data_IF_226002102579
#
_entry.id   IF_226002102579
#
_cell.length_a   1.000
_cell.length_b   1.000
_cell.length_c   1.000
_cell.angle_alpha   90.00
_cell.angle_beta   90.00
_cell.angle_gamma   90.00
#
_symmetry.space_group_name_H-M   'P 1'
#
loop_
_entity.id
_entity.type
_entity.pdbx_description
1 polymer ?
#
# COMPACT_ATOMS: atom_id res chain seq x y z
N UNK A 1 24.06 -45.13 -42.68
CA UNK A 1 23.77 -46.59 -41.98
C UNK A 1 22.05 -46.09 -42.52
N UNK A 2 21.57 -47.29 -43.37
CA UNK A 2 20.78 -47.64 -44.37
C UNK A 2 19.42 -47.63 -43.60
N UNK A 3 18.14 -47.27 -44.03
CA UNK A 3 16.60 -48.25 -43.77
C UNK A 3 15.87 -47.54 -42.46
N UNK A 4 14.45 -47.46 -42.23
CA UNK A 4 13.04 -47.62 -43.01
C UNK A 4 12.22 -46.81 -42.99
N UNK A 5 11.87 -46.45 -43.59
CA UNK A 5 9.93 -45.63 -43.22
C UNK A 5 9.66 -46.83 -43.51
N UNK A 6 8.17 -46.53 -42.52
CA UNK A 6 6.84 -47.29 -41.77
C UNK A 6 5.84 -46.54 -42.04
N UNK A 7 4.80 -46.72 -42.95
CA UNK A 7 4.00 -46.11 -43.80
C UNK A 7 2.96 -47.23 -42.92
N UNK A 8 1.75 -46.46 -41.89
CA UNK A 8 0.82 -47.05 -42.09
C UNK A 8 -0.44 -45.93 -42.40
N UNK A 9 -1.54 -46.49 -42.92
CA UNK A 9 -2.65 -46.28 -43.54
C UNK A 9 -3.69 -46.64 -42.43
N UNK A 10 -4.64 -45.59 -42.05
CA UNK A 10 -5.58 -46.08 -41.45
C UNK A 10 -6.55 -45.66 -42.11
N UNK A 11 -7.69 -45.19 -42.73
CA UNK A 11 -8.74 -45.75 -43.23
C UNK A 11 -9.47 -45.33 -42.33
N UNK A 12 -10.38 -44.38 -41.76
CA UNK A 12 -11.46 -44.48 -41.05
C UNK A 12 -12.61 -43.20 -41.52
N UNK A 13 -13.57 -43.70 -41.87
CA UNK A 13 -14.43 -42.64 -41.98
C UNK A 13 -16.21 -42.52 -41.50
N UNK A 14 -16.01 -41.69 -41.21
CA UNK A 14 -16.82 -40.87 -40.48
C UNK A 14 -17.78 -40.35 -41.60
N UNK A 15 -19.24 -40.96 -40.59
CA UNK A 15 -20.82 -40.42 -41.00
C UNK A 15 -21.13 -39.41 -41.01
N UNK A 16 -21.24 -38.53 -41.59
CA UNK A 16 -22.41 -37.56 -41.21
C UNK A 16 -23.21 -37.59 -40.53
N UNK A 17 -23.42 -37.05 -39.47
CA UNK A 17 -24.88 -36.11 -38.70
C UNK A 17 -25.03 -35.06 -38.98
N UNK A 18 -26.28 -35.03 -40.05
CA UNK A 18 -26.95 -33.33 -40.14
C UNK A 18 -27.35 -32.94 -39.23
N UNK A 19 -27.51 -32.21 -38.21
CA UNK A 19 -27.98 -31.77 -36.91
C UNK A 19 -28.56 -30.88 -37.81
N UNK A 20 -29.83 -31.04 -38.35
CA UNK A 20 -30.81 -29.08 -38.24
C UNK A 20 -30.75 -28.45 -36.42
N UNK A 21 -30.31 -26.94 -36.95
CA UNK A 21 -30.66 -25.94 -35.83
C UNK A 21 -30.45 -25.83 -34.84
N UNK A 22 -29.84 -24.92 -34.16
CA UNK A 22 -30.14 -23.53 -33.01
C UNK A 22 -29.34 -22.74 -33.32
N UNK A 23 -29.40 -22.03 -33.95
CA UNK A 23 -28.69 -20.02 -33.69
C UNK A 23 -28.41 -20.14 -32.08
N UNK A 24 -27.48 -20.38 -31.39
CA UNK A 24 -26.86 -19.40 -30.30
C UNK A 24 -26.67 -18.62 -30.53
N UNK A 25 -26.97 -17.55 -30.34
CA UNK A 25 -25.97 -15.62 -30.61
C UNK A 25 -25.29 -16.30 -29.56
N UNK A 26 -23.81 -16.33 -29.48
CA UNK A 26 -22.99 -16.05 -28.24
C UNK A 26 -23.47 -14.60 -27.42
N UNK A 27 -24.02 -14.65 -26.82
CA UNK A 27 -23.81 -13.68 -25.29
C UNK A 27 -22.53 -13.44 -25.12
N UNK A 28 -22.24 -12.51 -26.18
CA UNK A 28 -21.06 -11.38 -25.32
C UNK A 28 -21.58 -10.96 -24.32
N UNK A 29 -21.08 -11.83 -23.01
CA UNK A 29 -21.39 -10.56 -21.61
C UNK A 29 -20.24 -9.63 -22.00
N UNK A 30 -20.27 -8.67 -22.22
CA UNK A 30 -19.28 -7.78 -22.14
C UNK A 30 -19.38 -7.64 -20.43
N UNK A 31 -17.85 -8.05 -19.94
CA UNK A 31 -17.83 -7.25 -18.50
C UNK A 31 -17.61 -5.51 -18.91
N UNK A 32 -18.87 -5.22 -18.68
CA UNK A 32 -18.81 -4.02 -18.38
C UNK A 32 -18.02 -3.64 -16.80
N UNK A 33 -16.95 -3.21 -17.87
CA UNK A 33 -15.48 -2.63 -16.69
C UNK A 33 -16.38 -2.15 -15.38
N UNK A 34 -16.69 -2.45 -14.28
CA UNK A 34 -17.22 -1.93 -13.01
C UNK A 34 -16.11 -0.69 -12.80
N UNK A 35 -16.12 0.40 -12.51
CA UNK A 35 -15.62 1.30 -12.52
C UNK A 35 -14.54 1.21 -10.93
N UNK A 36 -13.61 1.57 -11.09
CA UNK A 36 -12.25 1.38 -10.37
C UNK A 36 -12.77 2.37 -9.37
N UNK A 37 -12.84 1.84 -7.58
CA UNK A 37 -13.53 2.88 -7.12
C UNK A 37 -12.00 3.88 -6.62
N UNK A 38 -12.51 4.76 -7.07
CA UNK A 38 -11.38 6.46 -6.37
C UNK A 38 -10.78 6.31 -5.45
N UNK A 39 -9.85 6.56 -4.87
CA UNK A 39 -9.54 6.51 -3.47
C UNK A 39 -8.26 8.18 -3.69
N UNK A 40 -9.28 9.02 -3.14
CA UNK A 40 -8.23 10.48 -2.98
C UNK A 40 -7.72 10.61 -1.29
N UNK A 41 -6.57 10.73 -1.22
CA UNK A 41 -5.49 11.02 -0.32
C UNK A 41 -5.37 12.51 0.22
N UNK A 42 -5.65 12.89 1.17
CA UNK A 42 -5.40 14.97 1.26
C UNK A 42 -4.57 14.61 2.77
N UNK A 43 -3.04 14.80 2.51
CA UNK A 43 -2.33 15.01 3.82
C UNK A 43 -2.87 16.52 4.45
N UNK A 44 -2.85 16.75 5.79
CA UNK A 44 -2.77 18.07 6.95
C UNK A 44 -1.25 18.73 6.81
N UNK A 45 -0.74 17.58 6.94
CA UNK A 45 1.07 18.07 7.39
C UNK A 45 1.80 16.55 6.29
N UNK A 46 2.91 16.60 5.67
CA UNK A 46 3.87 15.85 4.97
C UNK A 46 5.14 15.85 5.53
N UNK A 47 5.35 17.05 6.19
CA UNK A 47 6.89 17.68 6.82
C UNK A 47 6.71 17.27 7.94
N UNK A 48 8.21 16.95 8.04
CA UNK A 48 8.47 16.78 10.16
C UNK A 48 9.52 17.83 9.78
N UNK A 49 9.29 18.71 11.12
CA UNK A 49 10.33 19.71 11.21
C UNK A 49 10.55 19.40 12.40
N UNK A 50 11.63 18.78 13.00
CA UNK A 50 12.18 18.01 14.43
C UNK A 50 12.99 19.14 14.78
N UNK A 51 13.37 20.30 14.84
CA UNK A 51 13.67 21.06 15.52
C UNK A 51 15.36 20.70 15.97
N UNK A 52 15.72 21.02 17.00
CA UNK A 52 16.90 20.28 17.66
C UNK A 52 16.54 19.38 18.48
N UNK A 53 17.03 18.20 18.09
CA UNK A 53 16.93 16.73 18.56
C UNK A 53 17.93 16.38 19.78
N UNK A 54 16.71 16.09 20.74
CA UNK A 54 17.61 16.25 22.10
C UNK A 54 17.70 14.11 22.20
N UNK A 55 18.54 13.54 22.78
CA UNK A 55 18.85 12.59 23.21
C UNK A 55 18.05 11.25 23.14
N UNK A 56 16.84 11.46 23.09
CA UNK A 56 15.15 10.46 23.44
C UNK A 56 14.62 10.63 22.23
N UNK A 57 14.76 9.42 21.86
CA UNK A 57 13.99 9.36 20.39
C UNK A 57 12.80 10.79 19.67
N UNK A 58 12.56 10.28 18.61
CA UNK A 58 11.54 11.16 18.14
C UNK A 58 10.56 10.44 17.47
N UNK A 59 9.40 10.73 18.50
CA UNK A 59 8.42 10.46 17.53
C UNK A 59 7.13 11.29 16.99
N UNK A 60 6.81 11.09 16.13
CA UNK A 60 5.90 12.13 15.38
C UNK A 60 3.94 11.36 14.79
N UNK A 61 3.24 12.27 15.29
CA UNK A 61 1.73 12.05 14.02
C UNK A 61 1.50 12.86 13.47
N UNK A 62 1.14 12.32 12.27
CA UNK A 62 0.65 13.01 10.92
C UNK A 62 -1.04 12.47 10.93
N UNK A 63 -1.80 13.75 10.52
CA UNK A 63 -3.31 13.60 10.13
C UNK A 63 -3.21 13.61 8.65
N UNK A 64 -3.80 12.84 7.98
CA UNK A 64 -4.47 12.41 6.95
C UNK A 64 -6.09 12.28 6.75
N UNK A 65 -6.60 13.04 5.50
CA UNK A 65 -7.72 13.01 5.30
C UNK A 65 -8.24 11.94 4.17
N UNK A 66 -8.65 10.72 3.87
CA UNK A 66 -9.46 10.09 3.39
C UNK A 66 -10.70 9.95 2.98
N UNK A 67 -10.76 9.84 1.25
CA UNK A 67 -11.87 9.98 0.92
C UNK A 67 -12.43 8.69 0.61
N UNK A 68 -13.20 7.29 -0.13
CA UNK A 68 -13.45 6.46 -1.22
C UNK A 68 -14.91 6.28 -0.97
N UNK A 69 -14.92 6.01 -2.18
CA UNK A 69 -16.37 5.35 -2.40
C UNK A 69 -16.75 3.66 -2.33
N UNK A 70 -15.88 3.45 -1.04
CA UNK A 70 -15.77 1.93 -0.60
C UNK A 70 -15.71 1.91 0.85
N UNK A 71 -16.39 1.27 1.76
CA UNK A 71 -16.34 1.21 2.77
C UNK A 71 -15.26 0.36 3.82
N UNK A 72 -14.08 0.31 2.52
CA UNK A 72 -12.76 -0.34 3.00
C UNK A 72 -11.81 0.06 2.18
N UNK A 73 -10.64 0.64 2.76
CA UNK A 73 -9.24 0.43 2.00
C UNK A 73 -8.23 0.06 2.71
N UNK A 74 -7.17 -0.37 1.75
CA UNK A 74 -5.95 -0.45 2.33
C UNK A 74 -4.93 0.58 2.33
N UNK A 75 -4.04 0.52 3.59
CA UNK A 75 -3.83 1.66 4.42
C UNK A 75 -1.96 1.36 4.29
N UNK A 76 -1.12 1.88 3.89
CA UNK A 76 0.42 1.95 4.17
C UNK A 76 1.22 2.76 4.11
N UNK A 77 2.51 3.33 4.87
CA UNK A 77 2.86 4.24 5.22
C UNK A 77 4.18 4.31 4.25
N UNK A 78 4.59 5.17 4.02
CA UNK A 78 5.75 5.59 3.38
C UNK A 78 6.92 6.69 4.14
N UNK A 79 8.39 6.62 4.35
CA UNK A 79 8.42 7.42 5.83
C UNK A 79 10.05 7.68 5.14
N UNK A 80 10.37 9.15 5.18
CA UNK A 80 12.35 9.25 5.11
C UNK A 80 12.78 9.23 6.59
N UNK A 81 14.18 8.65 5.95
CA UNK A 81 15.08 9.22 7.34
C UNK A 81 14.55 10.85 7.39
N UNK A 82 15.45 11.40 8.69
CA UNK A 82 15.38 12.48 8.97
C UNK A 82 17.05 12.87 8.38
N UNK A 83 16.90 14.23 7.64
CA UNK A 83 18.38 14.75 7.15
C UNK A 83 18.01 15.83 7.90
N UNK A 84 19.96 16.68 8.04
CA UNK A 84 20.02 18.05 8.72
C UNK A 84 19.95 18.63 7.37
N UNK A 85 19.13 20.04 7.74
CA UNK A 85 18.30 20.92 6.40
C UNK A 85 20.04 21.50 6.20
N UNK A 86 20.06 21.99 4.96
CA UNK A 86 20.91 22.74 4.09
C UNK A 86 22.08 21.52 4.21
N UNK A 87 22.31 20.08 3.96
CA UNK A 87 23.43 18.73 4.39
C UNK A 87 22.44 17.44 3.44
N UNK A 88 22.46 17.85 1.77
CA UNK A 88 22.09 16.67 1.51
C UNK A 88 22.78 15.58 1.20
N UNK A 89 23.95 15.81 1.28
CA UNK A 89 25.21 14.72 1.52
C UNK A 89 26.04 14.27 2.67
N UNK A 90 24.88 14.65 3.73
CA UNK A 90 25.59 13.87 5.03
C UNK A 90 25.10 12.55 5.17
N UNK A 91 25.88 11.28 5.54
CA UNK A 91 25.45 10.64 5.85
C UNK A 91 24.67 10.38 7.62
N UNK A 92 24.60 11.78 8.31
CA UNK A 92 24.65 11.35 9.49
C UNK A 92 23.12 11.71 10.20
N UNK A 93 22.12 11.41 9.09
CA UNK A 93 20.97 11.50 9.09
C UNK A 93 20.53 10.74 10.30
N UNK A 94 19.23 10.92 10.80
CA UNK A 94 18.94 10.47 11.66
C UNK A 94 17.69 9.15 11.42
N UNK A 95 17.84 8.21 11.10
CA UNK A 95 17.54 6.56 10.72
C UNK A 95 15.90 6.53 11.53
N UNK A 96 14.85 6.04 10.73
CA UNK A 96 13.83 5.71 11.12
C UNK A 96 14.09 4.23 12.02
N UNK A 97 13.20 4.11 13.07
CA UNK A 97 13.29 3.37 13.75
C UNK A 97 12.03 2.21 13.64
N UNK A 98 13.07 1.26 12.97
CA UNK A 98 11.90 -0.02 12.23
C UNK A 98 11.86 -1.09 13.03
N UNK A 99 12.46 -0.71 14.51
CA UNK A 99 12.00 -1.60 14.82
C UNK A 99 9.92 -1.68 15.66
N UNK A 100 10.17 0.01 15.39
CA UNK A 100 9.05 0.20 16.33
C UNK A 100 7.66 0.29 15.25
N UNK A 101 7.96 -0.36 14.28
CA UNK A 101 6.93 0.21 12.63
C UNK A 101 6.33 1.51 12.85
N UNK A 102 5.49 1.47 12.34
CA UNK A 102 4.36 2.68 11.75
C UNK A 102 2.97 1.85 12.40
N UNK A 103 2.04 2.97 13.03
CA UNK A 103 0.72 3.11 13.78
C UNK A 103 0.12 3.78 12.85
N UNK A 104 -0.98 2.91 12.68
CA UNK A 104 -1.70 3.71 11.69
C UNK A 104 -3.42 3.16 11.95
N UNK A 105 -3.60 4.77 12.66
CA UNK A 105 -4.97 4.77 13.38
C UNK A 105 -6.05 5.25 12.61
N UNK A 106 -7.70 4.69 12.61
CA UNK A 106 -8.54 5.40 11.29
C UNK A 106 -9.78 5.58 12.54
N UNK A 107 -9.94 6.76 13.14
CA UNK A 107 -11.11 7.42 13.56
C UNK A 107 -12.38 6.77 13.06
N UNK A 108 -13.19 6.19 13.88
CA UNK A 108 -14.47 5.46 13.55
C UNK A 108 -14.24 4.29 12.51
N UNK A 109 -13.07 3.79 12.30
CA UNK A 109 -12.88 2.66 11.50
C UNK A 109 -11.99 1.03 12.54
N UNK A 110 -12.43 0.23 11.64
CA UNK A 110 -11.75 -0.83 12.60
C UNK A 110 -11.03 -1.56 11.40
N UNK A 111 -9.56 -2.25 11.87
CA UNK A 111 -8.82 -3.19 11.11
C UNK A 111 -9.33 -4.44 11.15
N UNK A 112 -8.88 -5.72 9.98
CA UNK A 112 -9.31 -6.96 10.16
C UNK A 112 -9.47 -7.27 11.74
N UNK A 113 -8.24 -7.04 12.37
CA UNK A 113 -8.12 -7.44 13.94
C UNK A 113 -9.19 -6.68 14.89
N UNK A 114 -9.88 -5.95 14.03
CA UNK A 114 -11.22 -5.25 15.26
C UNK A 114 -10.40 -4.31 15.61
N UNK A 115 -9.40 -3.27 15.77
CA UNK A 115 -9.23 -2.16 16.57
C UNK A 115 -9.29 -1.41 15.33
N UNK A 116 -9.00 -0.19 16.01
CA UNK A 116 -9.32 1.44 15.35
C UNK A 116 -7.91 1.71 15.42
N UNK A 117 -6.62 0.66 15.51
CA UNK A 117 -5.24 1.32 15.10
C UNK A 117 -4.70 -0.22 14.87
N UNK A 118 -3.49 0.16 14.23
CA UNK A 118 -2.42 -1.08 13.80
C UNK A 118 -0.75 -0.87 13.94
N UNK A 119 -0.30 -1.73 14.27
CA UNK A 119 1.21 -1.44 13.68
C UNK A 119 1.71 -1.88 12.71
N UNK A 120 2.35 -1.68 11.89
CA UNK A 120 2.53 -2.25 10.54
C UNK A 120 4.17 -2.42 10.35
N UNK A 121 4.73 -3.26 9.93
CA UNK A 121 6.22 -3.20 10.29
C UNK A 121 6.56 -2.52 8.63
N UNK A 122 7.32 -2.02 8.90
CA UNK A 122 8.24 -1.56 7.30
C UNK A 122 9.32 -2.42 6.37
N UNK A 123 9.33 -2.31 5.67
CA UNK A 123 10.01 -3.23 4.69
C UNK A 123 11.24 -2.75 4.51
N UNK A 124 12.64 -4.02 4.37
CA UNK A 124 13.67 -3.54 4.04
C UNK A 124 14.23 -3.03 2.76
N UNK A 125 12.87 -2.81 2.23
CA UNK A 125 13.29 -1.99 0.85
C UNK A 125 12.95 -0.41 1.08
N UNK A 126 14.44 0.43 -0.17
CA UNK A 126 14.68 1.46 0.24
C UNK A 126 13.52 1.92 -1.07
N UNK A 127 13.15 3.41 -0.99
CA UNK A 127 12.79 4.07 -1.55
C UNK A 127 12.81 5.42 -2.09
N UNK A 128 12.08 5.61 -2.89
CA UNK A 128 12.54 7.46 -3.15
C UNK A 128 11.16 8.10 -3.06
N UNK A 129 11.09 9.01 -2.07
CA UNK A 129 9.70 9.73 -1.50
C UNK A 129 10.46 11.78 -1.50
N UNK A 130 10.14 12.05 -2.34
CA UNK A 130 9.99 14.15 -2.21
C UNK A 130 11.71 14.19 -3.13
N UNK A 131 12.48 13.30 -3.77
CA UNK A 131 14.05 13.35 -3.78
C UNK A 131 14.69 12.71 -3.21
N UNK A 132 14.29 12.56 -1.65
CA UNK A 132 15.00 11.76 -0.78
C UNK A 132 14.92 10.22 -0.72
N UNK A 133 16.35 9.83 -0.58
CA UNK A 133 16.92 8.29 -1.04
C UNK A 133 16.53 7.44 -0.18
N UNK A 134 16.19 7.23 1.07
CA UNK A 134 16.34 6.15 1.43
C UNK A 134 15.00 6.56 2.70
N UNK A 135 14.15 6.29 1.88
CA UNK A 135 12.65 6.14 2.57
C UNK A 135 12.56 4.57 2.90
N UNK A 136 11.39 4.01 3.24
CA UNK A 136 11.03 2.92 3.96
C UNK A 136 9.41 3.01 3.78
N UNK A 137 9.15 1.80 2.86
CA UNK A 137 7.13 1.62 3.33
C UNK A 137 6.65 0.48 3.89
N UNK A 138 5.75 0.74 4.88
CA UNK A 138 5.06 -0.36 5.65
C UNK A 138 4.78 -1.40 5.02
N UNK A 139 4.42 -2.66 5.31
CA UNK A 139 2.86 -3.36 4.50
C UNK A 139 1.72 -2.51 4.53
N UNK A 140 0.75 -3.37 4.31
CA UNK A 140 -0.04 -2.81 3.77
C UNK A 140 -1.41 -3.24 5.00
N UNK A 141 -2.23 -2.62 5.34
CA UNK A 141 -3.21 -2.74 6.40
C UNK A 141 -4.44 -2.91 5.67
N UNK A 142 -5.25 -3.23 6.15
CA UNK A 142 -7.37 -3.29 5.80
C UNK A 142 -7.64 -2.30 6.50
N UNK A 143 -7.99 -1.71 6.61
CA UNK A 143 -9.32 -0.59 7.36
C UNK A 143 -10.99 -0.54 6.93
N UNK A 144 -11.83 -0.78 7.85
CA UNK A 144 -13.66 -0.28 7.02
C UNK A 144 -13.98 0.71 8.44
N UNK A 145 -15.10 1.21 7.50
CA UNK A 145 -16.04 1.93 8.37
C UNK A 145 -16.96 1.32 9.27
N UNK A 146 -17.37 1.83 10.35
CA UNK A 146 -18.05 1.02 11.20
C UNK A 146 -19.06 1.25 10.34
N UNK A 147 -19.59 2.14 9.44
CA UNK A 147 -21.06 2.77 9.15
C UNK A 147 -21.53 1.66 7.68
N UNK A 148 -20.55 0.85 7.31
CA UNK A 148 -20.27 -0.16 6.21
C UNK A 148 -20.53 0.93 4.90
N UNK A 149 -20.20 1.68 4.49
CA UNK A 149 -20.83 3.29 3.14
C UNK A 149 -19.58 3.50 3.11
N UNK A 150 -18.85 4.98 2.85
CA UNK A 150 -17.78 5.23 2.12
C UNK A 150 -16.78 5.41 3.41
N UNK A 151 -15.46 5.31 2.90
CA UNK A 151 -14.49 5.75 3.55
C UNK A 151 -14.03 7.16 3.92
N UNK A 152 -14.67 8.22 4.77
CA UNK A 152 -14.20 9.35 4.60
C UNK A 152 -14.09 9.47 6.44
N UNK A 153 -12.39 9.34 6.48
CA UNK A 153 -12.14 9.81 7.61
C UNK A 153 -10.84 10.07 8.01
N UNK A 154 -10.54 10.76 9.24
CA UNK A 154 -9.33 11.11 9.58
C UNK A 154 -8.83 10.38 9.79
N UNK A 155 -6.88 9.77 9.69
CA UNK A 155 -6.23 8.80 9.57
C UNK A 155 -4.82 9.24 10.22
N UNK A 156 -4.68 9.02 11.45
CA UNK A 156 -3.40 9.28 11.99
C UNK A 156 -2.39 8.26 11.77
N UNK A 157 -0.76 8.79 11.61
CA UNK A 157 0.23 8.05 11.29
C UNK A 157 1.02 8.37 12.28
N UNK A 158 1.62 7.68 13.16
CA UNK A 158 2.79 7.25 14.35
C UNK A 158 3.81 7.01 13.66
N UNK A 159 5.03 7.71 13.96
CA UNK A 159 6.08 7.04 13.55
C UNK A 159 7.39 7.31 14.51
N UNK A 160 8.24 6.32 14.79
CA UNK A 160 9.35 7.14 15.28
C UNK A 160 10.89 7.10 14.45
N UNK A 161 11.61 7.83 14.82
CA UNK A 161 13.16 8.49 14.01
C UNK A 161 14.20 8.42 15.63
N UNK A 162 15.10 7.81 15.52
CA UNK A 162 16.33 7.93 16.12
C UNK A 162 16.14 6.50 17.13
N UNK A 163 16.92 5.32 17.17
CA UNK A 163 16.83 4.15 18.24
C UNK A 163 17.45 4.89 19.78
N UNK A 164 16.85 4.49 20.91
CA UNK A 164 17.20 5.56 22.03
C UNK A 164 18.94 5.18 22.31
N UNK A 165 19.15 5.73 22.70
CA UNK A 165 20.79 5.84 23.17
C UNK A 165 22.02 6.44 21.68
N UNK A 166 21.55 6.66 20.76
CA UNK A 166 22.19 7.11 19.88
C UNK A 166 22.26 8.97 19.85
N UNK A 167 23.33 9.54 19.61
CA UNK A 167 23.77 10.76 20.04
C UNK A 167 23.63 11.45 18.42
N UNK A 168 22.97 12.27 17.99
CA UNK A 168 23.12 13.00 16.81
C UNK A 168 23.71 14.10 16.77
N UNK A 169 23.94 14.98 15.91
CA UNK A 169 24.18 16.93 15.95
C UNK A 169 23.27 17.58 16.45
N UNK A 170 23.65 18.66 17.21
CA UNK A 170 22.29 19.57 17.33
C UNK A 170 22.32 20.34 15.76
N UNK A 171 20.94 20.26 15.52
CA UNK A 171 20.49 20.86 14.07
C UNK A 171 19.07 21.14 14.24
N UNK A 172 18.37 21.78 12.95
CA UNK A 172 16.70 21.33 11.80
C UNK A 172 16.78 20.05 11.24
N UNK A 173 16.24 19.24 11.90
CA UNK A 173 16.13 18.32 10.52
C UNK A 173 14.57 17.87 10.07
N UNK A 174 14.83 17.62 8.84
CA UNK A 174 13.62 17.84 7.92
C UNK A 174 13.87 15.85 7.28
N UNK A 175 12.22 15.63 6.95
CA UNK A 175 11.99 14.39 6.18
C UNK A 175 10.65 14.35 5.86
N UNK A 176 10.11 13.06 5.31
CA UNK A 176 9.01 12.99 4.64
C UNK A 176 7.97 11.65 5.01
N UNK A 177 6.87 11.79 5.37
CA UNK A 177 5.83 10.86 5.78
C UNK A 177 4.27 10.89 4.47
N UNK A 178 4.32 9.75 3.96
CA UNK A 178 3.48 9.95 3.11
C UNK A 178 2.46 8.65 3.66
N UNK A 179 0.91 9.03 3.25
CA UNK A 179 0.20 7.47 3.40
C UNK A 179 -0.16 7.27 2.12
N UNK A 180 -0.33 6.63 1.97
CA UNK A 180 -0.57 5.30 0.61
C UNK A 180 -1.79 4.73 1.11
N UNK A 181 -2.80 5.05 0.16
CA UNK A 181 -4.27 4.53 0.52
C UNK A 181 -4.84 4.09 -1.04
N UNK A 182 -5.60 2.54 -0.54
CA UNK A 182 -6.02 1.70 -2.25
C UNK A 182 -7.02 1.44 -1.89
N UNK A 183 -7.77 1.51 -2.95
CA UNK A 183 -9.35 0.70 -2.87
C UNK A 183 -8.59 -1.38 -3.15
N UNK A 184 -9.41 -1.69 -2.10
CA UNK A 184 -9.14 -3.19 -2.16
C UNK A 184 -9.54 -3.80 -3.61
N UNK A 185 -8.84 -4.35 -4.17
CA UNK A 185 -9.25 -5.59 -5.36
C UNK A 185 -10.71 -6.16 -5.37
N UNK A 186 -10.55 -6.47 -3.97
CA UNK A 186 -11.75 -7.42 -4.09
C UNK A 186 -12.82 -7.12 -3.17
N UNK A 187 -13.94 -6.45 -3.48
CA UNK A 187 -14.73 -6.24 -2.18
C UNK A 187 -15.24 -7.42 -1.74
N UNK A 188 -14.67 -8.32 -0.52
CA UNK A 188 -15.33 -9.54 0.29
C UNK A 188 -16.88 -9.01 0.92
N UNK A 189 -17.83 -9.42 0.54
CA UNK A 189 -19.53 -9.06 1.31
C UNK A 189 -18.76 -9.11 2.75
N UNK A 190 -19.56 -8.53 4.14
CA UNK A 190 -19.18 -8.80 5.00
C UNK A 190 -20.31 -10.34 5.70
N UNK A 191 -19.12 -11.21 6.12
CA UNK A 191 -20.30 -12.80 6.18
C UNK A 191 -20.82 -12.14 7.84
#
# INVERSE_FOLDING_TARGET
MNMTKFQYFFLSIFLGVTSLGQAETPDSFSHANEPTPEVTVRAVSEIVNAGDLKRDGLEATFEFWIEAETDQVNLSCLVSDLNLKNDVHDSSGVQLDSSKGCRIEVIDGYSVAGKNWELVDFKNERHTIDGSLNARKSDYVTFRTIDATNFRRNVYVTVSWLRSGESKPVGNYEGSVKLLAAAPDKIYPAK
#
